data_IF_799923414291
#
_entry.id   IF_799923414291
#
_cell.length_a   1.000
_cell.length_b   1.000
_cell.length_c   1.000
_cell.angle_alpha   90.00
_cell.angle_beta   90.00
_cell.angle_gamma   90.00
#
_symmetry.space_group_name_H-M   'P 1'
#
loop_
_entity.id
_entity.type
_entity.pdbx_description
1 polymer ?
#
# COMPACT_ATOMS: atom_id res chain seq x y z
N UNK A 1 20.75 12.69 10.26
CA UNK A 1 20.03 12.04 9.09
C UNK A 1 19.18 13.31 7.94
N UNK A 2 19.10 13.34 6.41
CA UNK A 2 18.76 14.71 5.64
C UNK A 2 17.09 14.62 6.19
N UNK A 3 16.64 15.66 6.66
CA UNK A 3 15.49 15.76 6.57
C UNK A 3 14.73 15.82 5.11
N UNK A 4 13.85 15.27 4.95
CA UNK A 4 13.32 14.91 3.64
C UNK A 4 12.00 16.18 3.92
N UNK A 5 11.46 16.57 2.40
CA UNK A 5 10.51 17.81 2.18
C UNK A 5 9.34 16.86 2.64
N UNK A 6 8.57 17.50 3.89
CA UNK A 6 7.69 16.76 3.78
C UNK A 6 6.26 17.81 4.31
N UNK A 7 5.26 16.74 3.71
CA UNK A 7 4.03 18.49 4.06
C UNK A 7 3.02 17.10 5.19
N UNK A 8 1.91 17.63 5.85
CA UNK A 8 1.41 17.11 6.90
C UNK A 8 0.10 16.87 5.92
N UNK A 9 -0.42 15.37 6.10
CA UNK A 9 -1.48 14.55 5.75
C UNK A 9 -2.49 13.96 6.82
N UNK A 10 -1.91 13.15 7.30
CA UNK A 10 -2.05 12.22 8.36
C UNK A 10 -1.73 12.49 9.39
N UNK A 11 -3.10 11.74 10.50
CA UNK A 11 -3.05 11.59 12.00
C UNK A 11 -2.17 11.17 12.49
N UNK A 12 -0.52 11.21 13.23
CA UNK A 12 0.09 10.43 13.38
C UNK A 12 0.46 10.96 14.60
N UNK A 13 1.26 9.46 15.47
CA UNK A 13 1.01 8.06 15.35
C UNK A 13 -0.50 7.88 15.77
N UNK A 14 -0.77 6.25 14.37
CA UNK A 14 -1.94 5.76 14.20
C UNK A 14 -2.13 4.78 15.30
N UNK A 15 -3.31 4.60 15.79
CA UNK A 15 -3.64 3.95 16.91
C UNK A 15 -3.12 2.62 16.76
N UNK A 16 -3.03 1.40 17.85
CA UNK A 16 -2.12 0.41 17.80
C UNK A 16 -2.85 0.03 19.37
N UNK A 17 -3.59 -1.42 19.24
CA UNK A 17 -4.34 -1.66 20.16
C UNK A 17 -4.09 -3.02 19.98
N UNK A 18 -4.69 -4.13 20.91
CA UNK A 18 -4.67 -5.79 20.62
C UNK A 18 -6.19 -6.34 20.40
N UNK A 19 -6.30 -7.24 19.87
CA UNK A 19 -7.29 -7.44 19.84
C UNK A 19 -8.06 -9.07 19.77
N UNK A 20 -8.51 -8.35 21.24
CA UNK A 20 -8.63 -9.53 22.24
C UNK A 20 -9.16 -10.85 21.52
N UNK A 21 -10.50 -10.49 20.98
CA UNK A 21 -11.29 -12.03 20.55
C UNK A 21 -10.35 -12.51 19.67
N UNK A 22 -9.77 -12.22 18.68
CA UNK A 22 -9.33 -12.52 17.68
C UNK A 22 -7.81 -13.55 18.19
N UNK A 23 -7.33 -12.53 18.97
CA UNK A 23 -6.01 -13.18 19.48
C UNK A 23 -6.84 -14.55 20.40
N UNK A 24 -7.72 -14.54 20.99
CA UNK A 24 -8.35 -15.92 22.00
C UNK A 24 -8.76 -16.82 20.69
N UNK A 25 -9.10 -16.27 19.32
CA UNK A 25 -9.48 -18.20 18.52
C UNK A 25 -8.71 -17.74 17.97
N UNK A 26 -7.09 -17.15 17.85
CA UNK A 26 -5.70 -17.72 17.05
C UNK A 26 -5.10 -17.98 17.83
N UNK A 27 -4.81 -18.09 19.26
CA UNK A 27 -4.08 -18.38 20.48
C UNK A 27 -2.64 -17.65 20.00
N UNK A 28 -3.12 -16.22 19.62
CA UNK A 28 -1.33 -15.51 19.72
C UNK A 28 -1.78 -14.34 20.09
N UNK A 29 -0.72 -13.43 20.54
CA UNK A 29 -0.83 -11.77 21.07
C UNK A 29 -1.38 -11.35 19.96
N UNK A 30 -2.15 -11.36 19.39
CA UNK A 30 -2.58 -10.23 18.07
C UNK A 30 -2.58 -8.79 18.39
N UNK A 31 -2.13 -8.23 17.62
CA UNK A 31 -2.48 -6.36 17.87
C UNK A 31 -2.27 -5.78 16.30
N UNK A 32 -3.25 -5.09 16.15
CA UNK A 32 -3.29 -4.26 15.11
C UNK A 32 -3.13 -2.66 14.83
N UNK A 33 -2.18 -2.42 13.98
CA UNK A 33 -1.55 -0.89 13.56
C UNK A 33 -2.06 -0.32 12.86
N UNK A 34 -3.46 0.73 12.99
CA UNK A 34 -4.64 0.96 12.51
C UNK A 34 -4.57 2.27 11.23
N UNK A 35 -3.50 2.15 9.94
CA UNK A 35 -3.31 2.87 9.05
C UNK A 35 -4.85 3.72 8.25
N UNK A 36 -5.92 2.55 8.31
CA UNK A 36 -7.22 2.43 8.11
C UNK A 36 -7.71 3.84 8.87
N UNK A 37 -6.85 4.36 9.72
CA UNK A 37 -7.70 5.36 10.78
C UNK A 37 -6.34 6.57 10.55
N UNK A 38 -5.54 7.19 9.82
CA UNK A 38 -4.78 8.42 9.23
C UNK A 38 -5.58 9.31 9.54
N UNK A 39 -7.22 9.48 9.23
CA UNK A 39 -7.78 10.47 9.32
C UNK A 39 -7.56 11.02 7.71
N UNK A 40 -6.86 10.73 6.87
CA UNK A 40 -6.82 11.36 5.78
C UNK A 40 -7.32 10.64 4.43
N UNK A 41 -8.44 11.09 3.83
CA UNK A 41 -8.92 10.55 2.12
C UNK A 41 -9.62 9.55 2.53
N UNK A 42 -10.41 9.00 3.90
CA UNK A 42 -11.26 7.85 4.03
C UNK A 42 -9.88 6.90 4.86
N UNK A 43 -8.87 7.22 5.24
CA UNK A 43 -7.63 6.54 5.74
C UNK A 43 -6.74 6.00 4.84
N UNK A 44 -5.76 5.01 5.11
CA UNK A 44 -4.66 4.04 4.96
C UNK A 44 -3.66 4.67 4.55
N UNK A 45 -3.08 3.23 4.10
CA UNK A 45 -1.51 3.66 4.43
C UNK A 45 -0.68 4.90 3.36
N UNK A 46 -1.11 5.04 2.37
CA UNK A 46 -0.44 5.90 1.47
C UNK A 46 -0.31 7.53 1.50
N UNK A 47 -1.32 7.93 2.87
CA UNK A 47 -1.08 9.14 3.27
C UNK A 47 0.20 9.17 3.78
N UNK A 48 1.14 8.15 4.15
CA UNK A 48 2.62 8.60 4.97
C UNK A 48 3.35 8.29 3.79
N UNK A 49 3.35 7.68 2.72
CA UNK A 49 4.42 7.70 1.70
C UNK A 49 3.86 9.50 0.80
N UNK A 50 2.57 9.51 0.82
CA UNK A 50 2.30 10.54 0.39
C UNK A 50 2.50 12.12 0.91
N UNK A 51 2.88 11.95 2.33
CA UNK A 51 3.61 13.55 3.17
C UNK A 51 4.94 13.82 2.18
N UNK A 52 5.40 12.68 2.26
CA UNK A 52 7.35 13.06 1.45
C UNK A 52 6.81 13.07 0.09
N UNK A 53 6.24 12.43 -0.79
CA UNK A 53 5.88 12.45 -2.06
C UNK A 53 5.84 13.74 -2.54
N UNK A 54 4.70 14.38 -2.26
CA UNK A 54 4.19 15.81 -2.26
C UNK A 54 5.20 17.07 -1.79
N UNK A 55 5.51 16.52 -0.83
CA UNK A 55 6.69 17.42 -0.25
C UNK A 55 7.96 17.52 -1.25
N UNK A 56 8.54 16.51 -1.82
CA UNK A 56 9.56 16.38 -3.05
C UNK A 56 9.05 16.86 -4.51
N UNK A 57 7.52 16.41 -4.46
CA UNK A 57 6.80 17.23 -5.52
C UNK A 57 6.97 18.79 -5.75
N UNK A 58 6.81 19.45 -4.68
CA UNK A 58 6.38 20.85 -3.65
C UNK A 58 7.69 21.47 -4.44
N UNK A 59 9.25 20.64 -3.55
CA UNK A 59 10.33 21.50 -3.41
C UNK A 59 10.85 21.47 -4.69
N UNK A 60 10.36 20.35 -6.06
CA UNK A 60 10.76 20.46 -7.25
C UNK A 60 10.04 22.00 -8.51
N UNK A 61 8.97 22.52 -7.57
CA UNK A 61 8.06 23.26 -8.11
C UNK A 61 7.31 22.68 -8.87
N UNK A 62 6.80 21.64 -8.62
CA UNK A 62 6.28 20.58 -9.60
C UNK A 62 4.61 21.10 -9.78
N UNK A 63 3.90 21.36 -10.69
CA UNK A 63 2.75 21.72 -10.95
C UNK A 63 1.35 21.28 -11.09
N UNK A 64 1.67 19.62 -11.60
CA UNK A 64 1.04 18.38 -11.78
C UNK A 64 1.27 17.32 -11.38
N UNK A 65 0.64 16.11 -10.61
CA UNK A 65 1.24 14.94 -10.73
C UNK A 65 0.29 14.04 -11.54
N UNK A 66 1.37 13.31 -12.42
CA UNK A 66 1.07 11.71 -13.01
C UNK A 66 1.17 10.55 -12.36
N UNK A 67 0.32 9.74 -12.37
CA UNK A 67 0.77 7.95 -11.73
C UNK A 67 0.22 7.28 -12.33
N UNK A 68 -0.19 5.97 -12.57
CA UNK A 68 -0.82 4.98 -12.90
C UNK A 68 -1.56 3.49 -11.95
N UNK A 69 -2.57 3.12 -11.91
CA UNK A 69 -2.79 2.18 -11.30
C UNK A 69 -4.63 1.31 -11.72
N UNK A 70 -5.49 0.64 -10.61
CA UNK A 70 -6.21 0.25 -11.21
C UNK A 70 -7.18 1.41 -10.75
N UNK A 71 -8.23 1.49 -11.88
CA UNK A 71 -9.72 2.12 -11.30
C UNK A 71 -10.02 2.11 -10.07
N UNK A 72 -9.80 1.13 -9.06
CA UNK A 72 -9.89 1.45 -7.97
C UNK A 72 -8.85 1.32 -7.19
N UNK A 73 -7.92 2.11 -7.46
CA UNK A 73 -6.74 2.42 -6.38
C UNK A 73 -7.28 2.91 -5.86
N UNK A 74 -6.52 2.59 -4.35
CA UNK A 74 -6.34 3.34 -2.98
C UNK A 74 -5.09 4.55 -3.30
N UNK A 75 -4.40 4.19 -3.67
CA UNK A 75 -3.17 5.40 -4.14
C UNK A 75 -3.78 6.50 -4.66
N UNK A 76 -4.41 6.10 -5.86
CA UNK A 76 -4.79 7.03 -6.63
C UNK A 76 -5.65 8.36 -5.54
N UNK A 77 -6.93 8.08 -5.31
CA UNK A 77 -7.81 8.36 -4.02
C UNK A 77 -6.53 9.47 -3.41
N UNK A 78 -6.32 8.58 -2.31
CA UNK A 78 -5.20 9.54 -1.57
C UNK A 78 -4.56 10.59 -2.16
N UNK A 79 -3.89 10.49 -3.35
CA UNK A 79 -2.99 11.27 -4.64
C UNK A 79 -4.21 12.27 -4.79
N UNK A 80 -5.19 12.37 -5.27
CA UNK A 80 -6.55 12.83 -5.71
C UNK A 80 -6.71 14.13 -4.45
N UNK A 81 -6.96 13.68 -3.83
CA UNK A 81 -6.94 14.47 -2.41
C UNK A 81 -6.12 15.30 -1.77
N UNK A 82 -4.67 14.35 -1.85
CA UNK A 82 -3.11 15.36 -1.31
C UNK A 82 -3.33 17.00 -2.52
N UNK A 83 -3.46 16.76 -4.02
CA UNK A 83 -3.34 17.37 -4.81
C UNK A 83 -4.47 18.04 -4.86
N UNK A 84 -5.57 18.13 -4.26
CA UNK A 84 -6.55 19.03 -4.03
C UNK A 84 -5.75 20.20 -3.17
N UNK A 85 -5.51 19.47 -2.23
CA UNK A 85 -4.87 20.01 -0.75
C UNK A 85 -3.74 21.68 -1.23
N UNK A 86 -3.14 20.58 -1.81
CA UNK A 86 -1.95 21.90 -2.44
C UNK A 86 -1.88 22.46 -3.74
N UNK A 87 -3.27 22.56 -4.56
CA UNK A 87 -3.67 23.17 -6.17
C UNK A 87 -2.88 22.43 -7.05
N UNK A 88 -2.89 21.10 -6.86
CA UNK A 88 -1.89 20.65 -7.73
C UNK A 88 -2.74 19.94 -9.04
N UNK A 89 -2.18 19.75 -10.26
CA UNK A 89 -3.38 19.08 -11.22
C UNK A 89 -2.64 17.31 -10.68
N UNK A 90 -3.77 16.69 -11.00
CA UNK A 90 -3.62 15.25 -10.55
C UNK A 90 -4.02 14.26 -12.06
N UNK A 91 -3.51 13.95 -12.25
CA UNK A 91 -3.63 12.72 -13.58
C UNK A 91 -3.45 11.51 -13.92
N UNK A 92 -4.06 10.53 -13.71
CA UNK A 92 -3.30 8.80 -13.93
C UNK A 92 -4.04 8.48 -15.00
N UNK A 93 -3.38 7.40 -15.42
CA UNK A 93 -3.54 6.10 -16.89
C UNK A 93 -3.78 5.36 -15.96
N UNK A 94 -5.15 4.41 -16.39
CA UNK A 94 -5.98 3.52 -15.13
C UNK A 94 -6.75 2.65 -16.11
N UNK A 95 -6.36 1.22 -15.59
CA UNK A 95 -7.02 -0.04 -16.20
C UNK A 95 -8.26 -0.68 -15.20
N UNK A 96 -9.08 -1.34 -15.74
CA UNK A 96 -9.99 -1.75 -14.53
C UNK A 96 -9.15 -3.20 -13.85
N UNK A 97 -8.73 -3.82 -14.51
CA UNK A 97 -7.73 -4.83 -13.90
C UNK A 97 -6.32 -5.28 -14.67
N UNK A 98 -5.36 -4.42 -14.51
CA UNK A 98 -3.65 -4.81 -14.84
C UNK A 98 -3.33 -5.86 -14.47
N UNK A 99 -2.59 -6.49 -15.07
CA UNK A 99 -2.16 -7.83 -15.03
C UNK A 99 -1.07 -8.54 -15.36
N UNK A 100 -0.40 -9.44 -14.80
CA UNK A 100 0.76 -9.75 -14.74
C UNK A 100 1.65 -10.39 -16.14
N UNK A 101 0.42 -11.32 -16.08
CA UNK A 101 1.08 -12.80 -17.23
C UNK A 101 -0.07 -12.94 -17.79
N UNK A 102 -2.05 -13.00 -17.36
CA UNK A 102 -2.66 -13.37 -17.76
C UNK A 102 -3.89 -12.58 -17.37
N UNK A 103 -5.00 -12.13 -18.53
CA UNK A 103 -5.96 -11.36 -17.63
C UNK A 103 -7.09 -12.17 -17.06
N UNK A 104 -6.96 -11.68 -15.56
CA UNK A 104 -8.37 -12.70 -14.58
C UNK A 104 -9.60 -12.87 -15.49
N UNK A 105 -10.05 -14.35 -15.20
CA UNK A 105 -11.00 -15.04 -15.45
C UNK A 105 -12.28 -14.31 -15.73
N UNK A 106 -12.38 -13.26 -14.29
CA UNK A 106 -13.81 -12.82 -13.64
C UNK A 106 -13.31 -12.40 -12.74
N UNK A 107 -14.67 -11.30 -12.30
CA UNK A 107 -14.95 -10.78 -10.68
C UNK A 107 -13.69 -10.03 -10.11
N UNK A 108 -13.19 -9.00 -10.66
CA UNK A 108 -12.56 -7.87 -10.60
C UNK A 108 -14.22 -7.05 -9.84
N UNK A 109 -13.42 -5.71 -8.96
CA UNK A 109 -14.22 -5.05 -8.46
C UNK A 109 -15.08 -4.24 -9.65
N UNK A 110 -16.22 -3.39 -9.55
CA UNK A 110 -16.89 -2.84 -10.45
C UNK A 110 -16.35 -1.71 -10.92
N UNK A 111 -16.52 -0.68 -11.52
CA UNK A 111 -15.44 0.54 -12.40
C UNK A 111 -16.44 1.55 -12.02
N UNK A 112 -17.44 1.68 -10.88
CA UNK A 112 -18.11 2.45 -10.46
C UNK A 112 -18.21 2.62 -9.15
N UNK A 113 -18.28 3.29 -8.12
CA UNK A 113 -18.61 3.53 -6.72
C UNK A 113 -16.94 3.32 -5.86
N UNK A 114 -16.88 3.25 -4.84
CA UNK A 114 -15.59 3.02 -4.46
C UNK A 114 -14.69 4.12 -4.41
N UNK A 115 -13.49 3.72 -4.66
CA UNK A 115 -12.63 4.70 -5.38
C UNK A 115 -12.67 5.57 -6.49
N UNK A 116 -13.31 4.73 -7.05
CA UNK A 116 -13.44 5.55 -9.04
C UNK A 116 -14.44 7.06 -8.35
N UNK A 117 -15.28 6.84 -7.56
CA UNK A 117 -16.20 7.91 -7.69
C UNK A 117 -15.28 8.93 -6.40
N UNK A 118 -14.77 8.56 -5.83
CA UNK A 118 -14.15 9.49 -5.02
C UNK A 118 -13.38 9.97 -5.64
N UNK A 119 -12.26 9.90 -6.71
CA UNK A 119 -11.49 10.23 -7.42
C UNK A 119 -12.13 11.10 -8.71
N UNK A 120 -13.14 10.71 -8.94
CA UNK A 120 -14.17 11.83 -9.89
C UNK A 120 -14.39 13.34 -8.96
N UNK A 121 -14.87 13.02 -7.57
CA UNK A 121 -15.22 14.07 -7.02
C UNK A 121 -14.10 14.62 -6.39
N UNK A 122 -12.67 14.20 -6.25
CA UNK A 122 -11.34 15.19 -6.14
C UNK A 122 -10.73 15.54 -7.68
N UNK A 123 -11.39 15.15 -8.41
CA UNK A 123 -10.97 16.13 -9.63
C UNK A 123 -9.87 15.36 -10.11
N UNK A 124 -9.36 14.12 -10.22
CA UNK A 124 -8.56 13.13 -11.00
C UNK A 124 -9.12 13.49 -12.13
N UNK A 125 -8.16 13.38 -12.88
CA UNK A 125 -8.19 13.41 -14.26
C UNK A 125 -7.96 12.50 -14.82
N UNK A 126 -9.44 11.22 -14.69
CA UNK A 126 -8.57 9.59 -15.00
C UNK A 126 -8.32 9.51 -16.74
N UNK A 127 -7.60 8.99 -17.22
CA UNK A 127 -7.51 7.96 -18.23
C UNK A 127 -7.53 6.98 -18.33
N UNK A 128 -8.61 6.21 -19.08
CA UNK A 128 -9.20 4.86 -18.92
C UNK A 128 -8.24 4.06 -20.00
N UNK A 129 -7.73 3.10 -19.94
CA UNK A 129 -7.32 2.23 -21.03
C UNK A 129 -7.81 0.88 -21.04
N UNK A 130 -8.26 0.08 -21.96
CA UNK A 130 -8.07 -1.21 -21.79
C UNK A 130 -7.79 -2.23 -21.38
N UNK A 131 -7.75 -3.24 -20.18
CA UNK A 131 -7.11 -3.96 -19.26
C UNK A 131 -5.99 -4.60 -20.61
N UNK A 132 -4.44 -4.81 -20.04
CA UNK A 132 -3.83 -5.02 -19.96
C UNK A 132 -2.40 -5.34 -19.53
N UNK A 133 -1.52 -5.65 -19.58
CA UNK A 133 -0.08 -5.78 -18.56
C UNK A 133 -0.24 -4.81 -17.60
N UNK A 134 0.76 -4.69 -16.88
CA UNK A 134 1.85 -3.67 -15.82
C UNK A 134 2.49 -2.35 -16.66
N UNK A 135 3.23 -3.87 -17.88
CA UNK A 135 4.41 -3.12 -18.49
C UNK A 135 3.61 -1.86 -19.66
N UNK A 136 1.89 -2.55 -20.38
CA UNK A 136 1.58 -1.34 -21.50
C UNK A 136 1.01 -0.17 -20.35
N UNK A 137 0.79 -0.18 -19.30
CA UNK A 137 0.32 0.67 -18.08
C UNK A 137 1.13 1.45 -17.72
N UNK A 138 2.59 1.15 -17.51
CA UNK A 138 3.48 2.26 -17.65
C UNK A 138 3.98 2.79 -18.86
N UNK A 139 3.98 2.54 -20.14
CA UNK A 139 3.56 2.93 -21.34
C UNK A 139 2.92 3.91 -21.54
N UNK A 140 1.05 3.96 -20.92
CA UNK A 140 0.60 4.76 -20.91
C UNK A 140 1.01 5.88 -19.63
N UNK A 141 1.29 5.57 -18.86
CA UNK A 141 1.71 6.28 -17.69
C UNK A 141 2.66 7.11 -18.59
N UNK A 142 3.90 6.62 -19.03
CA UNK A 142 4.94 8.17 -19.54
C UNK A 142 4.36 8.90 -20.62
N UNK A 143 3.30 8.44 -21.39
CA UNK A 143 2.39 9.25 -22.51
C UNK A 143 1.99 9.89 -22.05
N UNK A 144 1.10 9.90 -21.18
CA UNK A 144 0.66 11.03 -20.20
C UNK A 144 1.31 11.77 -19.89
N UNK A 145 2.57 11.36 -19.00
CA UNK A 145 3.46 12.10 -18.65
C UNK A 145 4.04 13.39 -19.64
N UNK A 146 4.06 12.97 -20.44
CA UNK A 146 4.40 14.11 -21.75
C UNK A 146 3.80 14.64 -22.72
N UNK A 147 2.97 14.72 -22.28
CA UNK A 147 1.57 15.04 -23.13
C UNK A 147 1.11 16.08 -22.04
N UNK A 148 1.32 15.94 -20.98
CA UNK A 148 1.21 17.27 -19.46
C UNK A 148 2.52 18.07 -19.76
N UNK A 149 3.36 17.65 -19.75
CA UNK A 149 4.66 18.47 -20.02
C UNK A 149 4.27 19.10 -21.21
N UNK A 150 4.63 18.73 -22.53
CA UNK A 150 3.74 19.40 -23.66
C UNK A 150 2.81 20.80 -22.89
N UNK A 151 1.87 20.17 -22.88
CA UNK A 151 0.99 21.23 -22.37
C UNK A 151 1.42 22.47 -21.58
N UNK A 152 2.48 22.32 -21.03
CA UNK A 152 3.34 23.71 -19.72
C UNK A 152 3.26 22.96 -18.62
N UNK A 153 2.85 22.11 -17.97
CA UNK A 153 3.10 21.26 -16.67
C UNK A 153 4.16 20.95 -16.38
N UNK A 154 4.67 20.99 -15.27
CA UNK A 154 6.14 20.83 -14.73
C UNK A 154 5.51 19.71 -13.91
N UNK A 155 5.59 18.68 -14.39
CA UNK A 155 5.14 16.97 -14.17
C UNK A 155 6.16 16.42 -12.99
N UNK A 156 5.86 16.55 -11.98
CA UNK A 156 6.17 15.15 -11.09
C UNK A 156 5.59 13.93 -11.27
N UNK A 157 6.34 12.75 -11.60
CA UNK A 157 5.96 11.55 -12.24
C UNK A 157 6.16 10.37 -10.96
N UNK A 158 5.28 9.94 -10.70
CA UNK A 158 4.65 9.08 -9.53
C UNK A 158 4.20 7.49 -9.71
N UNK A 159 5.46 6.35 -9.27
CA UNK A 159 4.96 5.38 -9.97
C UNK A 159 3.79 4.80 -9.48
N UNK A 160 3.42 3.17 -9.73
CA UNK A 160 2.23 2.59 -8.86
C UNK A 160 2.25 2.50 -7.62
N UNK A 161 1.25 2.40 -6.86
CA UNK A 161 1.46 3.03 -5.69
C UNK A 161 2.45 4.11 -5.13
N UNK A 162 3.04 4.95 -5.57
CA UNK A 162 4.15 5.85 -4.92
C UNK A 162 4.80 4.57 -4.73
N UNK A 163 5.68 4.03 -5.57
CA UNK A 163 7.11 3.30 -4.75
C UNK A 163 8.16 3.97 -5.28
N UNK A 164 8.71 5.24 -4.69
CA UNK A 164 9.56 5.27 -4.40
C UNK A 164 10.55 5.60 -3.14
N UNK A 165 11.25 6.06 -2.92
CA UNK A 165 12.90 6.20 -2.02
C UNK A 165 11.89 6.96 -0.94
N UNK A 166 11.41 8.02 -1.49
CA UNK A 166 10.21 8.96 -0.73
C UNK A 166 9.46 8.30 0.33
N UNK A 167 8.50 7.22 -0.85
CA UNK A 167 7.25 6.58 -0.58
C UNK A 167 7.96 5.50 0.88
N UNK A 168 8.88 4.60 0.56
CA UNK A 168 10.06 4.03 1.88
C UNK A 168 10.11 4.60 2.56
N UNK A 169 10.75 6.09 2.63
CA UNK A 169 11.01 6.55 4.03
C UNK A 169 9.66 6.92 4.85
N UNK A 170 8.74 6.85 4.37
CA UNK A 170 7.29 7.50 5.02
C UNK A 170 7.17 5.68 5.79
N UNK A 171 7.35 4.71 5.56
CA UNK A 171 7.43 3.30 5.98
C UNK A 171 8.44 3.12 7.13
N UNK A 172 9.69 3.43 6.98
CA UNK A 172 10.70 3.62 7.63
C UNK A 172 10.04 4.39 9.04
N UNK A 173 10.16 5.41 8.99
CA UNK A 173 9.61 6.03 10.05
C UNK A 173 8.30 5.63 10.33
N UNK A 174 7.57 4.94 9.79
CA UNK A 174 6.17 4.03 10.19
C UNK A 174 6.69 2.89 11.34
N UNK A 175 7.96 2.23 11.06
CA UNK A 175 8.61 1.34 11.63
C UNK A 175 8.77 1.82 13.08
N UNK A 176 9.89 3.04 12.83
CA UNK A 176 9.59 3.99 14.46
C UNK A 176 9.16 4.01 15.21
N UNK A 177 7.47 4.74 14.56
CA UNK A 177 6.51 4.95 15.19
C UNK A 177 5.72 3.86 15.69
N UNK A 178 5.73 2.39 15.30
CA UNK A 178 5.30 1.02 15.93
C UNK A 178 5.99 0.89 16.60
N UNK A 179 7.48 0.69 16.73
CA UNK A 179 8.58 0.38 18.13
C UNK A 179 8.55 1.44 18.91
N UNK A 180 8.24 2.61 18.95
CA UNK A 180 8.13 3.63 20.06
C UNK A 180 6.88 3.32 20.68
N UNK A 181 5.54 3.14 20.36
CA UNK A 181 4.65 2.25 20.38
C UNK A 181 4.01 0.89 21.16
N UNK A 182 4.86 0.09 21.38
CA UNK A 182 4.85 -1.34 21.89
C UNK A 182 6.50 -1.82 22.33
N UNK A 183 7.09 -1.24 22.92
CA UNK A 183 8.62 -1.94 23.72
C UNK A 183 7.63 -3.20 24.37
N UNK A 184 9.03 -4.38 24.18
CA UNK A 184 10.02 -4.55 23.33
C UNK A 184 10.09 -4.69 21.89
N UNK A 185 8.96 -4.85 21.42
CA UNK A 185 8.25 -5.20 19.84
C UNK A 185 7.26 -5.87 19.92
N UNK A 186 7.55 -6.64 18.51
CA UNK A 186 6.90 -7.88 18.07
C UNK A 186 7.94 -8.70 17.31
N UNK A 187 7.03 -10.19 17.45
CA UNK A 187 7.69 -11.15 16.55
C UNK A 187 7.41 -11.05 15.13
N UNK A 188 6.45 -10.94 14.97
CA UNK A 188 6.12 -10.79 13.45
C UNK A 188 5.42 -9.03 13.26
N UNK A 189 5.74 -8.80 12.14
CA UNK A 189 4.49 -7.63 11.48
C UNK A 189 3.93 -8.08 9.93
N UNK A 190 2.91 -8.16 10.08
CA UNK A 190 2.18 -8.95 8.52
C UNK A 190 1.24 -8.11 8.35
N UNK A 191 1.28 -7.59 6.77
CA UNK A 191 0.70 -6.63 6.23
C UNK A 191 0.47 -7.20 4.71
N UNK A 192 -0.67 -6.24 4.18
CA UNK A 192 -0.10 -6.56 2.30
C UNK A 192 0.76 -5.48 2.16
N UNK A 193 1.76 -6.59 1.06
CA UNK A 193 2.60 -6.11 0.26
C UNK A 193 2.47 -5.90 -1.37
N UNK A 194 2.60 -5.29 -1.89
CA UNK A 194 2.53 -5.22 -3.55
C UNK A 194 3.64 -4.19 -4.39
N UNK A 195 3.46 -2.93 -4.70
CA UNK A 195 4.00 -2.12 -5.15
C UNK A 195 5.34 -2.04 -4.36
N UNK A 196 5.81 -2.39 -3.35
CA UNK A 196 7.09 -2.58 -2.81
C UNK A 196 7.54 -1.73 -1.66
N UNK A 197 7.29 0.12 -1.79
CA UNK A 197 7.80 0.72 -0.61
C UNK A 197 7.01 0.57 1.21
N UNK A 198 6.23 -0.01 0.91
CA UNK A 198 5.45 -0.40 2.26
C UNK A 198 6.63 -1.34 2.84
N UNK A 199 6.80 -2.65 2.09
CA UNK A 199 7.96 -3.49 2.55
C UNK A 199 9.52 -2.62 2.52
N UNK A 200 9.90 -2.53 2.14
CA UNK A 200 11.25 -2.06 1.90
C UNK A 200 11.27 -0.80 2.96
N UNK A 201 10.72 -0.17 3.29
CA UNK A 201 10.95 0.94 4.32
C UNK A 201 11.26 0.24 5.49
N UNK A 202 9.65 -0.60 6.03
CA UNK A 202 9.88 -1.74 7.35
C UNK A 202 10.61 -2.69 7.46
N UNK A 203 11.23 -3.01 6.06
CA UNK A 203 12.20 -4.37 6.54
C UNK A 203 13.75 -3.73 6.43
N UNK A 204 13.35 -2.20 5.95
CA UNK A 204 15.11 -1.79 6.44
C UNK A 204 14.66 -1.22 8.42
N UNK A 205 14.01 -0.63 8.55
CA UNK A 205 13.54 -0.51 9.79
C UNK A 205 13.88 -1.45 10.65
N UNK A 206 13.19 -2.74 10.33
CA UNK A 206 13.93 -3.99 11.63
C UNK A 206 14.44 -4.87 11.48
N UNK A 207 15.64 -4.71 9.95
CA UNK A 207 16.36 -5.00 9.64
C UNK A 207 17.67 -5.64 10.68
N UNK A 208 17.71 -4.60 12.00
CA UNK A 208 19.02 -5.12 13.26
C UNK A 208 17.81 -5.61 14.33
N UNK A 209 16.43 -5.55 13.75
CA UNK A 209 16.09 -6.46 15.23
C UNK A 209 15.33 -8.00 15.19
N UNK A 210 14.74 -8.68 15.63
CA UNK A 210 14.31 -9.90 15.93
C UNK A 210 12.61 -10.03 15.26
N UNK A 211 12.23 -8.90 14.67
CA UNK A 211 11.41 -9.05 14.28
C UNK A 211 10.90 -9.51 12.44
N UNK A 212 10.08 -9.86 12.55
CA UNK A 212 9.70 -10.56 11.14
C UNK A 212 9.01 -9.98 10.39
N UNK A 213 9.82 -9.03 9.44
CA UNK A 213 8.64 -8.51 8.74
C UNK A 213 8.10 -9.00 6.98
N UNK A 214 6.49 -9.61 7.00
CA UNK A 214 6.18 -10.09 6.44
C UNK A 214 4.77 -9.58 5.88
N UNK A 215 5.31 -9.40 4.25
CA UNK A 215 4.13 -9.28 3.08
C UNK A 215 3.58 -10.29 2.65
N UNK A 216 2.29 -10.05 2.43
CA UNK A 216 1.53 -10.91 1.75
C UNK A 216 1.41 -10.27 0.39
N UNK A 217 1.45 -10.84 -0.82
CA UNK A 217 1.46 -10.44 -1.94
C UNK A 217 -0.16 -10.61 -2.30
N UNK A 218 -0.54 -9.37 -3.10
CA UNK A 218 -1.60 -8.92 -3.91
C UNK A 218 -1.45 -9.01 -5.08
N UNK A 219 -0.48 -9.55 -5.84
CA UNK A 219 -0.34 -10.03 -6.97
C UNK A 219 0.72 -11.06 -7.39
N UNK A 220 0.32 -12.27 -8.38
CA UNK A 220 1.02 -13.28 -8.60
C UNK A 220 2.32 -12.95 -9.31
N UNK A 221 3.64 -12.16 -9.17
CA UNK A 221 4.46 -11.69 -9.03
C UNK A 221 5.60 -12.30 -8.48
N UNK A 222 6.35 -13.10 -9.12
CA UNK A 222 6.88 -14.24 -8.31
C UNK A 222 8.22 -13.21 -7.74
N UNK A 223 8.85 -12.54 -8.76
CA UNK A 223 9.80 -11.39 -8.81
C UNK A 223 10.27 -10.02 -8.22
N UNK A 224 8.59 -9.96 -8.37
CA UNK A 224 8.63 -8.93 -6.95
C UNK A 224 9.83 -8.29 -6.13
N UNK A 225 10.17 -9.25 -5.57
CA UNK A 225 11.66 -9.32 -4.12
C UNK A 225 12.27 -8.49 -5.16
N UNK A 226 12.62 -8.55 -6.42
CA UNK A 226 13.88 -7.92 -7.74
C UNK A 226 13.44 -6.86 -7.47
N UNK A 227 12.45 -6.06 -8.09
CA UNK A 227 11.97 -4.91 -7.62
C UNK A 227 12.31 -4.22 -6.08
N UNK A 228 11.62 -4.57 -5.06
CA UNK A 228 12.40 -4.40 -4.19
C UNK A 228 13.55 -4.18 -3.70
N UNK A 229 14.70 -4.67 -3.87
CA UNK A 229 15.88 -4.53 -3.79
C UNK A 229 16.37 -3.54 -5.51
N UNK A 230 15.25 -3.04 -6.33
CA UNK A 230 16.40 -1.88 -6.82
C UNK A 230 15.80 -0.37 -6.16
N UNK A 231 14.29 -1.28 -5.38
CA UNK A 231 13.44 0.24 -4.34
C UNK A 231 14.50 0.43 -3.17
N UNK A 232 14.91 -0.48 -2.83
CA UNK A 232 16.12 -0.92 -1.65
C UNK A 232 17.36 0.36 -2.02
N UNK A 233 18.14 -0.19 -3.15
CA UNK A 233 19.49 0.65 -3.67
C UNK A 233 18.98 2.00 -3.59
N UNK A 234 17.86 2.79 -4.03
CA UNK A 234 17.62 4.01 -4.15
C UNK A 234 17.31 4.78 -2.66
N UNK A 235 16.41 3.98 -1.76
CA UNK A 235 16.44 4.25 -0.73
C UNK A 235 17.36 4.33 0.18
N UNK A 236 18.12 3.05 0.71
CA UNK A 236 19.33 2.60 1.29
C UNK A 236 20.33 4.49 1.90
N UNK A 237 20.21 4.79 0.72
CA UNK A 237 21.60 5.91 0.73
C UNK A 237 21.04 6.98 1.72
N UNK A 238 19.56 7.40 1.62
CA UNK A 238 18.53 8.20 2.33
C UNK A 238 18.85 8.05 4.00
N UNK A 239 18.90 7.18 4.39
CA UNK A 239 19.21 6.71 5.99
C UNK A 239 20.57 6.38 6.00
N UNK A 240 21.23 6.49 5.29
CA UNK A 240 22.78 6.04 5.67
C UNK A 240 23.44 4.71 5.26
N UNK A 241 22.27 3.41 5.26
CA UNK A 241 22.67 2.23 4.79
C UNK A 241 23.03 1.64 4.13
N UNK A 242 23.69 0.49 3.77
CA UNK A 242 22.99 -0.17 2.27
C UNK A 242 21.68 -1.06 2.01
N UNK A 243 21.86 -1.13 0.75
CA UNK A 243 20.57 -1.74 0.15
C UNK A 243 20.22 -3.04 0.89
N UNK A 244 19.11 -3.55 1.15
CA UNK A 244 18.74 -5.03 0.83
C UNK A 244 19.07 -5.45 -0.37
N UNK A 245 18.87 -6.79 -0.32
CA UNK A 245 18.87 -8.41 -1.44
C UNK A 245 17.96 -9.28 -1.05
N UNK A 246 17.43 -9.44 -2.11
CA UNK A 246 16.63 -10.26 -2.45
C UNK A 246 15.66 -11.31 -1.26
N UNK A 247 16.44 -12.01 -0.39
CA UNK A 247 16.60 -12.91 0.65
C UNK A 247 15.98 -12.02 2.10
N UNK A 248 16.43 -11.00 1.81
CA UNK A 248 15.94 -9.93 3.17
C UNK A 248 14.60 -9.88 3.13
N UNK A 249 13.47 -10.09 2.00
CA UNK A 249 12.15 -9.56 1.79
C UNK A 249 11.25 -10.87 2.18
N UNK A 250 10.74 -11.05 3.17
CA UNK A 250 10.01 -12.30 3.34
C UNK A 250 8.86 -11.84 2.92
N UNK A 251 8.23 -12.54 1.74
CA UNK A 251 6.75 -12.41 0.69
C UNK A 251 6.49 -13.77 0.49
N UNK A 252 4.53 -13.86 0.86
CA UNK A 252 3.97 -14.84 0.67
C UNK A 252 3.25 -14.72 0.03
N UNK A 253 2.94 -15.89 -1.33
CA UNK A 253 2.43 -15.41 -2.23
C UNK A 253 1.19 -16.07 -2.67
N UNK A 254 0.35 -17.13 -1.08
CA UNK A 254 -0.39 -18.70 -1.31
C UNK A 254 -1.40 -17.88 -1.12
N UNK A 255 -1.70 -16.81 -0.62
CA UNK A 255 -3.47 -15.94 -0.52
C UNK A 255 -3.64 -14.77 -2.02
N UNK A 256 -2.87 -15.19 -2.81
CA UNK A 256 -3.35 -14.12 -3.81
C UNK A 256 -4.26 -14.35 -4.42
N UNK A 257 -4.83 -15.28 -4.55
CA UNK A 257 -6.22 -15.70 -5.16
C UNK A 257 -6.58 -15.95 -6.43
N UNK A 258 -7.91 -15.24 -7.02
CA UNK A 258 -7.06 -15.69 -8.39
C UNK A 258 -6.23 -14.30 -9.19
N UNK A 259 -5.80 -13.43 -8.68
CA UNK A 259 -4.94 -12.76 -9.27
C UNK A 259 -5.03 -11.00 -8.53
N UNK A 260 -4.54 -10.16 -9.00
CA UNK A 260 -4.57 -8.91 -8.71
C UNK A 260 -6.17 -8.01 -8.75
N UNK A 261 -6.20 -7.17 -7.99
CA UNK A 261 -8.30 -6.61 -8.14
C UNK A 261 -9.14 -7.46 -8.28
N UNK A 262 -8.76 -8.67 -7.44
CA UNK A 262 -9.60 -9.80 -7.81
C UNK A 262 -10.09 -10.34 -6.00
N UNK A 263 -11.44 -10.22 -5.49
CA UNK A 263 -11.54 -10.60 -4.67
C UNK A 263 -11.71 -12.40 -4.05
N UNK A 264 -10.61 -12.64 -3.28
CA UNK A 264 -10.93 -14.20 -2.89
C UNK A 264 -11.77 -14.59 -1.93
N UNK A 265 -11.97 -16.27 -2.23
CA UNK A 265 -12.99 -16.72 -0.43
C UNK A 265 -12.24 -16.58 0.52
N UNK A 266 -10.78 -16.80 0.31
CA UNK A 266 -9.94 -16.80 1.86
C UNK A 266 -10.09 -15.48 2.36
N UNK A 267 -9.99 -14.23 1.33
CA UNK A 267 -10.01 -12.83 1.94
C UNK A 267 -11.55 -12.44 2.19
N UNK A 268 -12.20 -13.00 1.53
CA UNK A 268 -13.78 -12.83 1.85
C UNK A 268 -14.03 -13.31 3.14
N UNK A 269 -13.46 -14.35 3.79
CA UNK A 269 -14.05 -14.97 5.26
C UNK A 269 -12.94 -14.07 5.94
N UNK A 270 -12.08 -13.90 5.84
CA UNK A 270 -11.63 -12.65 7.16
C UNK A 270 -11.73 -11.29 6.83
N UNK A 271 -12.42 -10.84 6.11
CA UNK A 271 -12.90 -9.62 6.13
C UNK A 271 -13.97 -10.00 7.10
N UNK A 272 -15.16 -10.75 6.91
CA UNK A 272 -16.06 -11.36 7.69
C UNK A 272 -16.09 -11.61 9.01
N UNK A 273 -15.33 -12.29 9.41
CA UNK A 273 -14.35 -12.52 10.92
C UNK A 273 -14.21 -11.22 11.63
N UNK A 274 -13.29 -10.63 10.48
CA UNK A 274 -12.87 -9.65 11.80
C UNK A 274 -13.85 -8.78 11.61
N UNK A 275 -15.06 -8.04 10.57
CA UNK A 275 -15.77 -7.52 10.69
C UNK A 275 -16.62 -7.90 12.13
N UNK A 276 -17.29 -9.50 12.27
CA UNK A 276 -18.05 -9.82 13.38
C UNK A 276 -17.40 -9.92 14.81
N UNK A 277 -16.30 -9.96 14.67
CA UNK A 277 -15.48 -10.33 15.72
C UNK A 277 -15.27 -9.21 16.66
N UNK A 278 -14.48 -8.34 15.85
CA UNK A 278 -13.26 -6.57 16.11
C UNK A 278 -14.28 -5.82 15.91
N UNK A 279 -15.23 -5.63 14.86
CA UNK A 279 -15.81 -4.35 14.19
C UNK A 279 -15.40 -4.05 13.14
N UNK A 280 -14.00 -4.60 13.17
CA UNK A 280 -13.24 -3.82 11.53
C UNK A 280 -13.34 -4.04 10.57
N UNK A 281 -13.48 -3.74 9.73
CA UNK A 281 -13.19 -3.86 8.56
C UNK A 281 -12.43 -4.05 7.28
N UNK A 282 -12.07 -4.70 6.61
CA UNK A 282 -10.80 -4.55 5.75
C UNK A 282 -11.44 -4.78 4.35
N UNK A 283 -10.65 -4.44 3.51
CA UNK A 283 -10.69 -4.32 1.68
C UNK A 283 -10.65 -6.04 1.34
N UNK A 284 -11.25 -6.00 0.04
CA UNK A 284 -11.16 -7.21 -0.43
C UNK A 284 -10.10 -7.56 -1.65
N UNK A 285 -9.57 -6.42 -1.41
CA UNK A 285 -7.81 -7.13 -2.17
C UNK A 285 -6.62 -6.83 -1.92
N UNK A 286 -6.03 -6.04 -0.75
CA UNK A 286 -5.20 -6.31 -0.21
C UNK A 286 -5.29 -6.77 1.65
N UNK A 287 -5.99 -5.98 2.51
CA UNK A 287 -6.01 -6.33 4.02
C UNK A 287 -6.66 -7.35 3.91
N UNK A 288 -7.92 -7.80 3.35
CA UNK A 288 -8.47 -9.23 3.77
C UNK A 288 -7.82 -10.38 2.90
N UNK A 289 -6.75 -10.30 1.91
CA UNK A 289 -6.16 -11.53 1.60
C UNK A 289 -4.64 -11.22 2.69
N UNK A 290 -4.22 -9.86 3.20
CA UNK A 290 -2.70 -10.32 4.32
C UNK A 290 -3.76 -11.06 5.52
N UNK A 291 -5.24 -10.73 5.82
CA UNK A 291 -5.44 -11.02 7.23
C UNK A 291 -5.89 -12.65 7.08
N UNK A 292 -6.28 -13.05 6.31
CA UNK A 292 -6.39 -14.80 5.71
C UNK A 292 -5.40 -15.38 5.45
N UNK A 293 -4.31 -14.90 5.07
CA UNK A 293 -2.55 -15.48 5.50
C UNK A 293 -2.57 -15.83 7.07
N UNK A 294 -2.46 -14.58 7.46
CA UNK A 294 -2.64 -14.36 9.06
C UNK A 294 -2.84 -15.22 9.61
N UNK A 295 -4.40 -15.45 9.68
CA UNK A 295 -5.35 -16.41 10.13
C UNK A 295 -4.95 -17.83 10.22
N UNK A 296 -4.46 -18.02 8.64
CA UNK A 296 -3.66 -19.61 8.20
C UNK A 296 -2.58 -19.52 8.90
N UNK A 297 -1.31 -18.55 9.17
CA UNK A 297 0.05 -18.68 9.86
C UNK A 297 -0.32 -18.87 11.29
N UNK A 298 -1.26 -18.34 11.96
CA UNK A 298 -1.49 -18.57 13.50
C UNK A 298 -1.86 -19.84 13.66
N UNK A 299 -3.12 -20.81 12.73
CA UNK A 299 -3.31 -21.88 12.78
C UNK A 299 -2.51 -23.20 12.62
N UNK A 300 -1.89 -23.02 11.54
CA UNK A 300 -0.32 -23.76 11.03
C UNK A 300 0.73 -23.81 12.53
N UNK A 301 0.94 -22.68 13.41
CA UNK A 301 1.58 -22.54 14.11
C UNK A 301 3.21 -21.57 13.79
N UNK A 302 2.77 -21.74 12.56
CA UNK A 302 4.26 -20.83 11.62
C UNK A 302 4.22 -18.81 12.23
N UNK A 303 2.85 -18.42 12.92
CA UNK A 303 3.13 -17.62 13.29
C UNK A 303 2.62 -17.69 14.68
N UNK A 304 3.00 -17.13 15.90
CA UNK A 304 3.05 -17.10 17.32
C UNK A 304 3.76 -15.61 17.81
N UNK A 305 3.84 -16.08 19.48
CA UNK A 305 3.69 -15.00 19.96
C UNK A 305 3.40 -13.46 20.05
N UNK A 306 3.75 -12.43 19.51
CA UNK A 306 3.41 -11.06 19.81
C UNK A 306 3.01 -11.12 18.25
N UNK A 307 2.16 -10.77 17.38
CA UNK A 307 1.73 -10.66 16.11
C UNK A 307 1.13 -8.98 16.26
N UNK A 308 1.85 -8.72 15.20
CA UNK A 308 1.30 -7.05 14.85
C UNK A 308 0.62 -7.27 13.23
N UNK A 309 -0.50 -6.92 12.99
CA UNK A 309 -1.48 -7.04 12.03
C UNK A 309 -1.27 -5.35 11.12
N UNK A 310 -0.78 -5.20 10.19
CA UNK A 310 -0.67 -3.75 9.75
C UNK A 310 -1.70 -3.63 9.16
N UNK A 311 -2.86 -2.84 9.42
CA UNK A 311 -4.28 -2.66 8.39
C UNK A 311 -3.99 -1.43 7.49
N UNK A 312 -3.63 -1.56 6.59
CA UNK A 312 -3.61 -0.78 5.31
C UNK A 312 -4.33 -0.03 4.86
N UNK A 313 -5.68 -0.42 5.40
CA UNK A 313 -6.65 0.65 4.81
C UNK A 313 -7.49 -0.19 3.72
N UNK A 314 -7.97 0.26 2.92
CA UNK A 314 -8.67 -0.29 1.47
C UNK A 314 -10.44 0.55 1.51
N UNK A 315 -10.81 0.35 2.71
CA UNK A 315 -12.39 -0.08 3.07
C UNK A 315 -13.30 0.63 1.77
N UNK A 316 -12.90 1.70 0.97
CA UNK A 316 -13.75 2.34 -0.19
C UNK A 316 -14.11 1.35 -0.92
N UNK A 317 -12.66 0.15 -1.12
CA UNK A 317 -12.98 -0.83 -2.08
C UNK A 317 -14.30 -1.55 -1.91
N UNK A 318 -14.77 -1.72 -0.90
CA UNK A 318 -15.87 -2.24 -0.35
C UNK A 318 -16.90 -2.40 -1.35
N UNK A 319 -17.48 -0.95 -1.51
CA UNK A 319 -18.37 -0.17 -2.13
C UNK A 319 -18.25 -0.50 -3.40
N UNK A 320 -17.28 -1.03 -3.96
CA UNK A 320 -17.27 -1.11 -5.50
C UNK A 320 -17.40 -2.82 -5.74
N UNK A 321 -17.76 -3.76 -4.87
CA UNK A 321 -17.52 -5.26 -4.62
C UNK A 321 -19.56 -5.59 -5.88
#
# INVERSE_FOLDING_TARGET
MPQLPKVRLIQAPTPLHRLDFASDDLGIDLWIKRDDLTGFALGGNKGRKLEYLIGAALAEGATAIVTCGSIQSNFIRQLGAACAMFGLKCAAAVMATPYEFAPPSNGGLRDEGGNALLDAWLGVEMHVYANGTWEELFKHLDELSEDLKKAGSKVFRVPVGGSMPEGAYGFWVAGRELYEQAPPGFDSVVFASSSGSTQVGLAHWFRSSETDVIGIACDPEPEIAQEFVELSKGFAPLIGEHPLVAEEFRIKFDFVGPGYGIPSGDGNQAIRYLARREGIFLDPIYSGKAFAALMAGAKSGELSGRVCFWHTGGTPALFAM
#
